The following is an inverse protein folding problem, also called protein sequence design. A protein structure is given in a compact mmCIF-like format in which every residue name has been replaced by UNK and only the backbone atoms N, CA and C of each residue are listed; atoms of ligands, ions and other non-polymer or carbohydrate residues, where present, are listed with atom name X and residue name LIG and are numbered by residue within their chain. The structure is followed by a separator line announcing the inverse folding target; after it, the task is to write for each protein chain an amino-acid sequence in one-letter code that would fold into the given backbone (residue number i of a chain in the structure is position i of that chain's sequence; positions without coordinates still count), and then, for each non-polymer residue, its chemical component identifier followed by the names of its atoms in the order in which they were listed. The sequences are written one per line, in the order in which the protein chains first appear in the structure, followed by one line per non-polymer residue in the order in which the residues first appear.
data_IF_710910216322
#
_entry.id   IF_710910216322
#
_cell.length_a   1.000
_cell.length_b   1.000
_cell.length_c   1.000
_cell.angle_alpha   90.00
_cell.angle_beta   90.00
_cell.angle_gamma   90.00
#
_symmetry.space_group_name_H-M   'P 1'
#
loop_
_entity.id
_entity.type
_entity.pdbx_description
1 polymer ?
#
# COMPACT_ATOMS: atom_id res chain seq x y z
N UNK A 1 -51.79 -0.89 37.36
CA UNK A 1 -51.45 -1.61 35.92
C UNK A 1 -49.77 -1.03 36.26
N UNK A 2 -48.96 -1.88 36.06
CA UNK A 2 -47.58 -1.70 36.73
C UNK A 2 -46.51 -1.25 35.81
N UNK A 3 -45.19 -0.67 36.17
CA UNK A 3 -44.37 0.49 35.25
C UNK A 3 -43.58 -0.85 35.01
N UNK A 4 -43.57 -1.70 35.64
CA UNK A 4 -42.66 -2.36 35.04
C UNK A 4 -42.77 -3.58 34.11
N UNK A 5 -43.63 -3.64 33.11
CA UNK A 5 -43.98 -4.47 32.16
C UNK A 5 -43.60 -3.76 30.81
N UNK A 6 -43.28 -2.49 31.25
CA UNK A 6 -42.32 -1.86 29.75
C UNK A 6 -41.37 -2.32 29.39
N UNK A 7 -40.16 -2.40 30.51
CA UNK A 7 -39.00 -2.96 31.02
C UNK A 7 -38.40 -4.35 30.29
N UNK A 8 -39.78 -5.07 29.72
CA UNK A 8 -38.93 -6.42 29.56
C UNK A 8 -38.95 -7.06 28.06
N UNK A 9 -39.38 -6.16 27.39
CA UNK A 9 -39.77 -6.40 25.94
C UNK A 9 -38.32 -5.60 25.16
N UNK A 10 -37.45 -4.71 25.79
CA UNK A 10 -36.35 -4.22 24.92
C UNK A 10 -35.15 -4.96 24.99
N UNK A 11 -35.17 -5.88 26.51
CA UNK A 11 -34.11 -6.78 26.33
C UNK A 11 -33.49 -7.99 25.68
N UNK A 12 -34.53 -8.80 24.70
CA UNK A 12 -34.14 -9.65 23.84
C UNK A 12 -33.79 -9.72 22.42
N UNK A 13 -33.03 -8.41 21.84
CA UNK A 13 -32.29 -8.59 21.00
C UNK A 13 -30.94 -7.89 21.28
N UNK A 14 -30.13 -8.50 21.88
CA UNK A 14 -29.16 -7.84 21.38
C UNK A 14 -28.65 -8.07 20.14
N UNK A 15 -27.13 -7.66 19.46
CA UNK A 15 -27.33 -7.47 18.28
C UNK A 15 -26.61 -9.13 18.25
N UNK A 16 -27.26 -10.01 16.81
CA UNK A 16 -27.28 -11.09 16.68
C UNK A 16 -25.70 -11.26 16.99
N UNK A 17 -25.03 -12.24 17.65
CA UNK A 17 -23.73 -12.13 17.42
C UNK A 17 -22.77 -11.90 15.99
N UNK A 18 -22.35 -11.12 15.90
CA UNK A 18 -21.77 -11.32 14.08
C UNK A 18 -20.98 -12.08 13.90
N UNK A 19 -21.48 -13.12 13.04
CA UNK A 19 -20.66 -14.50 12.35
C UNK A 19 -19.67 -14.54 12.44
N UNK A 20 -18.24 -14.51 13.62
CA UNK A 20 -17.28 -14.45 13.51
C UNK A 20 -16.41 -15.94 12.72
N UNK A 21 -15.86 -16.14 11.71
CA UNK A 21 -15.48 -17.15 10.69
C UNK A 21 -13.61 -16.39 10.60
N UNK A 22 -12.93 -17.28 10.34
CA UNK A 22 -11.79 -17.86 10.29
C UNK A 22 -11.37 -17.92 8.51
N UNK A 23 -11.39 -16.54 8.06
CA UNK A 23 -10.93 -16.59 6.51
C UNK A 23 -9.70 -17.35 6.49
N UNK A 24 -8.74 -18.49 6.29
CA UNK A 24 -7.18 -18.56 5.77
C UNK A 24 -7.54 -18.27 3.74
N UNK A 25 -6.64 -17.12 3.59
CA UNK A 25 -6.52 -17.15 2.15
C UNK A 25 -4.77 -18.08 1.44
N UNK A 26 -5.32 -19.32 0.48
CA UNK A 26 -4.46 -19.86 0.61
C UNK A 26 -4.73 -21.40 1.44
N UNK A 27 -3.80 -22.43 1.10
CA UNK A 27 -3.93 -23.55 2.29
C UNK A 27 -2.40 -23.76 2.94
N UNK A 28 -3.24 -23.45 4.25
CA UNK A 28 -2.50 -24.16 5.49
C UNK A 28 -1.04 -25.13 4.44
N UNK A 29 0.10 -24.73 5.44
CA UNK A 29 1.23 -25.46 4.84
C UNK A 29 0.69 -27.20 5.45
N UNK A 30 0.13 -27.66 6.63
CA UNK A 30 -0.11 -28.76 7.71
C UNK A 30 -1.04 -28.42 8.52
N UNK A 31 -1.33 -29.62 8.58
CA UNK A 31 -2.24 -29.76 9.63
C UNK A 31 -2.34 -29.29 11.27
N UNK A 32 -1.22 -28.76 11.50
CA UNK A 32 -0.92 -27.90 12.74
C UNK A 32 -1.19 -26.82 12.79
N UNK A 33 -0.75 -26.21 11.23
CA UNK A 33 -1.16 -24.92 10.77
C UNK A 33 -2.50 -24.66 11.06
N UNK A 34 -3.46 -25.40 9.72
CA UNK A 34 -4.72 -25.70 9.56
C UNK A 34 -5.24 -25.45 11.00
N UNK A 35 -5.51 -26.38 11.98
CA UNK A 35 -5.84 -26.56 13.46
C UNK A 35 -4.95 -25.22 14.39
N UNK A 36 -4.01 -24.60 14.61
CA UNK A 36 -4.05 -23.34 14.80
C UNK A 36 -5.00 -22.14 14.28
N UNK A 37 -5.48 -22.53 13.15
CA UNK A 37 -5.75 -21.21 12.25
C UNK A 37 -7.56 -21.13 12.67
N UNK A 38 -8.07 -22.63 12.72
CA UNK A 38 -9.37 -22.50 12.41
C UNK A 38 -10.31 -23.30 13.64
N UNK A 39 -8.75 -24.39 14.52
CA UNK A 39 -9.52 -25.17 16.09
C UNK A 39 -10.32 -24.08 17.08
N UNK A 40 -10.17 -22.59 16.92
CA UNK A 40 -10.91 -21.97 17.93
C UNK A 40 -12.77 -21.99 17.67
N UNK A 41 -13.21 -23.16 17.41
CA UNK A 41 -14.19 -23.60 17.42
C UNK A 41 -15.64 -22.78 16.73
N UNK A 42 -15.00 -21.84 15.81
CA UNK A 42 -15.69 -21.18 14.70
C UNK A 42 -15.83 -21.57 13.51
N UNK A 43 -16.93 -21.20 12.48
CA UNK A 43 -16.92 -21.84 11.28
C UNK A 43 -15.72 -21.12 10.74
N UNK A 44 -14.65 -22.05 9.83
CA UNK A 44 -13.56 -21.47 9.19
C UNK A 44 -14.12 -21.34 7.72
N UNK A 45 -13.50 -20.89 7.15
CA UNK A 45 -13.74 -20.74 5.47
C UNK A 45 -12.09 -20.51 4.80
N UNK A 46 -11.86 -21.72 3.64
CA UNK A 46 -10.92 -21.54 3.45
C UNK A 46 -10.54 -21.20 2.03
N UNK A 47 -10.25 -19.70 1.50
CA UNK A 47 -10.56 -19.36 -0.05
C UNK A 47 -8.88 -20.06 -0.75
N UNK A 48 -9.24 -20.71 -1.65
CA UNK A 48 -8.03 -21.55 -2.71
C UNK A 48 -8.50 -21.68 -3.73
N UNK A 49 -7.53 -21.64 -4.63
CA UNK A 49 -7.30 -22.22 -6.41
C UNK A 49 -7.51 -23.70 -6.15
N UNK A 50 -8.65 -24.71 -7.62
CA UNK A 50 -8.51 -25.83 -7.44
C UNK A 50 -7.65 -26.61 -7.51
N UNK A 51 -5.88 -26.31 -7.92
CA UNK A 51 -5.15 -27.30 -7.77
C UNK A 51 -4.51 -27.29 -6.38
N UNK A 52 -5.31 -26.54 -5.41
CA UNK A 52 -4.53 -26.67 -4.10
C UNK A 52 -5.61 -27.62 -3.01
N UNK A 53 -6.87 -28.02 -3.44
CA UNK A 53 -7.88 -28.64 -2.97
C UNK A 53 -7.27 -30.01 -2.65
N UNK A 54 -6.39 -30.67 -3.33
CA UNK A 54 -6.22 -32.19 -2.99
C UNK A 54 -5.01 -32.03 -1.66
N UNK A 55 -4.17 -30.93 -1.78
CA UNK A 55 -3.15 -31.13 -0.61
C UNK A 55 -4.41 -30.45 0.91
N UNK A 56 -5.35 -29.31 0.70
CA UNK A 56 -6.39 -28.90 2.01
C UNK A 56 -7.31 -30.54 2.21
N UNK A 57 -7.81 -31.09 1.41
CA UNK A 57 -7.93 -32.68 1.73
C UNK A 57 -7.31 -33.09 2.66
N UNK A 58 -5.97 -33.28 2.03
CA UNK A 58 -5.22 -34.06 2.91
C UNK A 58 -4.58 -33.58 4.43
N UNK A 59 -4.40 -32.47 4.53
CA UNK A 59 -4.24 -31.86 5.79
C UNK A 59 -5.49 -31.49 6.78
N UNK A 60 -6.70 -31.55 6.28
CA UNK A 60 -7.63 -31.49 6.88
C UNK A 60 -8.19 -33.11 7.29
N UNK A 61 -8.26 -34.21 6.25
CA UNK A 61 -8.25 -35.20 7.50
C UNK A 61 -7.32 -35.56 8.44
N UNK A 62 -6.17 -35.03 8.20
CA UNK A 62 -5.12 -35.35 9.04
C UNK A 62 -5.51 -34.69 10.60
N UNK A 63 -6.07 -33.47 10.54
CA UNK A 63 -6.17 -32.84 11.55
C UNK A 63 -8.00 -32.97 11.97
N UNK A 64 -8.55 -33.78 11.50
CA UNK A 64 -10.28 -34.21 11.70
C UNK A 64 -11.33 -33.06 11.49
N UNK A 65 -10.57 -32.56 10.42
CA UNK A 65 -12.02 -31.77 9.25
C UNK A 65 -12.53 -32.18 8.50
N UNK A 66 -13.81 -32.21 8.72
CA UNK A 66 -14.82 -32.21 7.32
C UNK A 66 -14.49 -31.10 6.52
N UNK A 67 -14.41 -31.21 5.16
CA UNK A 67 -14.37 -30.21 4.34
C UNK A 67 -15.82 -29.98 3.58
N UNK A 68 -16.49 -29.01 3.70
CA UNK A 68 -17.88 -28.86 2.77
C UNK A 68 -17.68 -27.94 1.66
N UNK A 69 -17.77 -27.97 0.38
CA UNK A 69 -18.01 -26.65 0.06
C UNK A 69 -18.94 -25.70 0.31
N UNK A 70 -17.95 -24.11 0.06
CA UNK A 70 -18.72 -23.36 0.72
C UNK A 70 -19.86 -23.19 -0.55
N UNK A 71 -21.14 -23.48 -0.20
CA UNK A 71 -22.27 -23.10 -1.30
C UNK A 71 -22.48 -21.82 -1.48
N UNK A 72 -21.68 -21.78 -2.55
CA UNK A 72 -22.40 -20.14 -3.64
C UNK A 72 -23.28 -20.33 -4.21
N UNK A 73 -24.40 -20.37 -3.57
CA UNK A 73 -25.78 -20.43 -5.27
C UNK A 73 -26.14 -18.90 -5.10
N UNK A 74 -24.99 -18.13 -4.64
CA UNK A 74 -25.36 -16.87 -4.90
C UNK A 74 -24.32 -16.17 -6.30
N UNK A 75 -25.43 -16.12 -7.41
CA UNK A 75 -24.65 -15.48 -8.46
C UNK A 75 -24.24 -13.99 -7.99
N UNK A 76 -22.86 -14.11 -7.99
CA UNK A 76 -21.96 -12.52 -8.03
C UNK A 76 -22.99 -11.21 -8.15
N UNK A 77 -23.88 -11.84 -9.44
CA UNK A 77 -24.22 -10.32 -10.22
C UNK A 77 -25.43 -10.45 -9.18
N UNK A 78 -25.72 -10.98 -8.68
CA UNK A 78 -27.31 -11.05 -7.43
C UNK A 78 -26.83 -10.09 -6.72
N UNK A 79 -26.30 -10.51 -5.88
CA UNK A 79 -25.70 -9.36 -5.06
C UNK A 79 -25.31 -7.81 -5.54
N UNK A 80 -24.58 -7.89 -6.55
CA UNK A 80 -24.42 -6.98 -7.24
C UNK A 80 -25.88 -5.94 -7.52
N UNK A 81 -26.13 -6.41 -8.69
CA UNK A 81 -27.79 -5.77 -8.62
C UNK A 81 -28.37 -5.37 -7.57
N UNK A 82 -28.29 -6.34 -6.71
CA UNK A 82 -29.19 -5.74 -5.44
C UNK A 82 -28.32 -4.51 -4.88
N UNK A 83 -26.83 -5.25 -4.66
CA UNK A 83 -26.24 -3.16 -3.80
C UNK A 83 -26.36 -1.91 -4.99
N UNK A 84 -26.47 -2.18 -6.22
CA UNK A 84 -26.94 -0.86 -7.38
C UNK A 84 -28.24 -1.01 -6.96
N UNK A 85 -29.39 -1.65 -7.15
CA UNK A 85 -30.94 -0.91 -6.96
C UNK A 85 -30.72 -0.34 -5.34
N UNK A 86 -30.08 -0.79 -4.26
CA UNK A 86 -30.46 0.61 -3.26
C UNK A 86 -29.77 1.73 -3.06
N UNK A 87 -28.94 1.75 -3.62
CA UNK A 87 -28.01 2.71 -4.33
C UNK A 87 -28.20 3.63 -5.29
N UNK A 88 -29.39 2.96 -6.13
CA UNK A 88 -30.15 3.98 -7.08
C UNK A 88 -31.22 4.75 -6.12
N UNK A 89 -31.94 3.84 -5.70
CA UNK A 89 -33.20 3.85 -4.77
C UNK A 89 -32.94 5.27 -3.61
N UNK A 90 -31.92 4.85 -2.78
CA UNK A 90 -31.18 5.96 -2.04
C UNK A 90 -30.80 7.55 -2.95
N UNK A 91 -30.22 6.84 -3.42
CA UNK A 91 -29.89 8.29 -4.87
C UNK A 91 -31.07 9.47 -5.23
N UNK A 92 -32.39 8.71 -5.54
CA UNK A 92 -33.44 9.03 -5.90
C UNK A 92 -34.10 9.78 -4.94
N UNK A 93 -34.30 9.10 -3.91
CA UNK A 93 -34.81 9.88 -2.24
C UNK A 93 -34.28 10.86 -1.40
N UNK A 94 -32.77 10.87 -1.75
CA UNK A 94 -31.79 11.49 -0.96
C UNK A 94 -31.19 12.91 -1.49
N UNK A 95 -31.17 12.84 -2.73
CA UNK A 95 -30.12 13.34 -3.72
C UNK A 95 -30.61 14.62 -4.26
N UNK A 96 -30.36 15.55 -4.90
CA UNK A 96 -30.81 16.78 -5.80
C UNK A 96 -30.54 15.78 -7.39
N UNK A 97 -31.49 16.06 -8.12
CA UNK A 97 -31.50 14.88 -9.18
C UNK A 97 -31.69 15.92 -10.74
N UNK A 98 -32.01 17.19 -10.11
CA UNK A 98 -32.24 18.38 -11.19
C UNK A 98 -30.93 18.85 -11.97
N UNK A 99 -30.07 19.19 -11.93
CA UNK A 99 -28.57 19.47 -12.40
C UNK A 99 -28.27 18.09 -13.24
N UNK A 100 -28.38 17.03 -12.89
CA UNK A 100 -28.18 15.77 -13.91
C UNK A 100 -29.50 15.45 -14.58
N UNK A 101 -30.35 15.78 -15.01
CA UNK A 101 -31.22 15.68 -16.01
C UNK A 101 -31.13 16.59 -16.93
N UNK A 102 -30.29 18.34 -16.89
CA UNK A 102 -29.84 19.17 -18.07
C UNK A 102 -29.33 18.47 -18.44
N UNK A 103 -27.66 17.50 -17.94
CA UNK A 103 -26.83 16.88 -18.26
C UNK A 103 -26.96 15.74 -19.32
N UNK A 104 -28.06 14.83 -18.36
CA UNK A 104 -28.90 13.62 -19.05
C UNK A 104 -29.85 14.03 -20.27
N UNK A 105 -30.11 14.59 -20.37
CA UNK A 105 -31.34 14.72 -21.41
C UNK A 105 -31.00 15.11 -22.88
N UNK A 106 -29.94 15.19 -23.24
CA UNK A 106 -29.93 14.86 -24.40
C UNK A 106 -29.29 13.55 -24.64
N UNK A 107 -28.38 12.78 -24.35
CA UNK A 107 -28.25 11.43 -24.05
C UNK A 107 -29.43 10.23 -24.55
N UNK A 108 -30.18 10.80 -23.45
CA UNK A 108 -31.59 10.36 -22.92
C UNK A 108 -32.43 10.22 -24.28
N UNK A 109 -32.74 11.52 -24.95
CA UNK A 109 -32.80 11.65 -26.68
C UNK A 109 -32.73 10.94 -27.31
N UNK A 110 -31.36 10.75 -27.28
CA UNK A 110 -30.26 10.30 -28.50
C UNK A 110 -30.54 8.65 -28.33
N UNK A 111 -30.69 8.01 -26.69
CA UNK A 111 -30.24 6.69 -26.79
C UNK A 111 -31.25 5.86 -26.15
N UNK A 112 -32.41 6.73 -25.59
CA UNK A 112 -33.57 6.17 -24.89
C UNK A 112 -32.85 6.29 -23.42
N UNK A 113 -33.65 5.98 -22.33
CA UNK A 113 -33.34 6.27 -20.61
C UNK A 113 -32.72 4.87 -20.18
N UNK A 114 -33.23 3.80 -20.93
CA UNK A 114 -32.55 2.41 -20.61
C UNK A 114 -31.53 2.42 -20.82
N UNK A 115 -30.68 2.61 -22.20
CA UNK A 115 -29.58 2.22 -22.29
C UNK A 115 -28.73 2.97 -21.85
N UNK A 116 -29.30 4.73 -21.47
CA UNK A 116 -28.38 5.28 -21.07
C UNK A 116 -27.99 4.93 -19.16
N UNK A 117 -28.81 4.46 -18.55
CA UNK A 117 -28.76 4.03 -17.09
C UNK A 117 -27.99 2.56 -17.18
N UNK A 118 -27.81 1.95 -18.20
CA UNK A 118 -27.76 0.04 -18.21
C UNK A 118 -25.65 0.77 -18.50
N UNK A 119 -25.72 1.63 -18.97
CA UNK A 119 -24.32 2.06 -20.06
C UNK A 119 -23.61 2.90 -18.37
N UNK A 120 -24.10 3.36 -17.69
CA UNK A 120 -23.76 4.43 -16.30
C UNK A 120 -23.72 3.09 -15.09
N UNK A 121 -24.57 2.66 -15.34
CA UNK A 121 -24.66 1.26 -13.95
C UNK A 121 -23.29 0.57 -14.47
N UNK A 122 -23.09 0.52 -15.90
CA UNK A 122 -21.60 -0.41 -16.56
C UNK A 122 -20.45 0.39 -15.96
N UNK A 123 -20.56 1.59 -16.56
CA UNK A 123 -19.34 2.71 -15.84
C UNK A 123 -19.01 2.82 -14.70
N UNK A 124 -20.23 2.74 -13.67
CA UNK A 124 -19.54 2.59 -12.05
C UNK A 124 -19.05 1.42 -11.96
N UNK A 125 -19.40 0.49 -12.44
CA UNK A 125 -19.00 -0.92 -12.17
C UNK A 125 -17.40 -0.89 -12.79
N UNK A 126 -17.32 -0.58 -13.47
CA UNK A 126 -15.39 -0.09 -14.17
C UNK A 126 -15.16 0.05 -13.00
N UNK A 127 -15.53 0.93 -12.84
CA UNK A 127 -14.60 2.13 -11.65
C UNK A 127 -14.49 1.70 -10.38
N UNK A 128 -15.11 1.00 -9.65
CA UNK A 128 -15.17 0.08 -8.77
C UNK A 128 -14.50 -1.13 -8.78
N UNK A 129 -14.32 -1.37 -10.04
CA UNK A 129 -13.57 -2.63 -10.19
C UNK A 129 -11.87 -2.13 -10.32
N UNK A 130 -11.48 -1.03 -10.88
CA UNK A 130 -10.67 0.21 -10.72
C UNK A 130 -10.33 0.11 -9.34
N UNK A 131 -10.25 0.27 -8.78
CA UNK A 131 -10.34 1.49 -7.22
C UNK A 131 -10.05 -0.42 -6.65
N UNK A 132 -11.06 -0.79 -6.35
CA UNK A 132 -10.44 -2.60 -5.91
C UNK A 132 -9.36 -3.09 -6.66
N UNK A 133 -8.99 -3.14 -7.74
CA UNK A 133 -7.61 -3.34 -8.27
C UNK A 133 -6.12 -2.52 -7.65
N UNK A 134 -6.59 -1.17 -7.75
CA UNK A 134 -5.50 -0.64 -7.22
C UNK A 134 -5.29 -0.31 -5.60
N UNK A 135 -6.98 -0.91 -5.04
CA UNK A 135 -6.34 -1.09 -3.75
C UNK A 135 -6.33 -2.56 -3.23
N UNK A 136 -6.20 -3.55 -3.40
CA UNK A 136 -5.90 -4.88 -3.99
C UNK A 136 -4.50 -4.67 -4.40
N UNK A 137 -3.27 -3.30 -5.23
CA UNK A 137 -2.55 -3.85 -5.20
C UNK A 137 -1.66 -3.96 -3.82
N UNK A 138 -0.69 -4.61 -3.99
CA UNK A 138 0.10 -4.76 -2.76
C UNK A 138 1.04 -3.68 -2.87
N UNK A 139 0.38 -2.61 -1.27
CA UNK A 139 1.73 -1.47 -1.28
C UNK A 139 2.75 -1.96 -1.36
N UNK A 140 3.57 -1.86 -2.26
CA UNK A 140 5.01 -2.63 -1.99
C UNK A 140 5.72 -1.83 -0.88
N UNK A 141 5.56 -2.41 0.12
CA UNK A 141 6.15 -1.95 1.51
C UNK A 141 5.73 -0.67 1.59
N UNK A 142 4.77 -1.09 3.00
CA UNK A 142 3.84 -0.45 3.95
C UNK A 142 3.46 -1.05 4.71
N UNK A 143 4.92 -1.88 5.72
CA UNK A 143 5.35 -2.01 7.14
C UNK A 143 4.48 -1.30 7.69
N UNK A 144 3.11 -1.50 8.26
CA UNK A 144 2.42 -0.66 9.44
C UNK A 144 3.25 -0.81 11.04
N UNK A 145 4.17 0.22 11.03
CA UNK A 145 3.69 0.22 12.28
C UNK A 145 2.59 1.68 13.29
N UNK A 146 1.88 1.08 13.59
CA UNK A 146 1.11 1.67 14.63
C UNK A 146 1.51 3.17 15.66
N UNK A 147 0.89 4.44 15.21
CA UNK A 147 0.49 5.37 16.27
C UNK A 147 1.88 6.32 15.97
N UNK A 148 1.71 7.72 15.45
CA UNK A 148 1.74 8.91 16.25
C UNK A 148 0.89 9.85 15.90
N UNK A 149 0.07 10.14 16.46
CA UNK A 149 -0.42 11.52 16.65
C UNK A 149 0.19 13.13 16.52
N UNK A 150 -0.17 13.87 15.71
CA UNK A 150 0.47 15.17 15.32
C UNK A 150 1.74 15.40 14.74
N UNK A 151 1.60 16.05 13.63
CA UNK A 151 3.22 16.63 12.80
C UNK A 151 2.73 16.86 11.28
N UNK A 152 2.74 18.36 11.25
CA UNK A 152 2.21 18.78 9.90
C UNK A 152 2.79 17.90 8.66
N UNK A 153 2.51 18.72 7.60
CA UNK A 153 3.85 17.89 6.04
C UNK A 153 5.06 18.11 6.41
N UNK A 154 5.51 17.27 7.00
CA UNK A 154 6.85 17.24 7.00
C UNK A 154 7.43 17.04 5.79
N UNK A 155 8.23 17.55 5.17
CA UNK A 155 9.46 17.48 4.08
C UNK A 155 10.11 16.41 3.78
N UNK A 156 10.18 15.92 3.45
CA UNK A 156 10.77 14.38 3.37
C UNK A 156 11.79 14.90 1.77
N UNK A 157 13.33 14.46 2.21
CA UNK A 157 14.50 14.54 1.21
C UNK A 157 14.66 13.00 1.00
N UNK A 158 15.26 12.59 -0.18
CA UNK A 158 15.37 11.18 -0.78
C UNK A 158 17.17 11.50 -0.76
N UNK A 159 17.62 10.35 -0.04
CA UNK A 159 18.97 10.22 -0.04
C UNK A 159 19.59 8.85 -0.54
N UNK A 160 20.16 9.10 -1.42
CA UNK A 160 20.96 7.66 -2.26
C UNK A 160 21.88 7.07 -1.25
N UNK A 161 22.41 5.61 -0.95
CA UNK A 161 23.59 4.94 -0.31
C UNK A 161 23.59 3.98 -0.89
N UNK A 162 24.86 3.84 -1.32
CA UNK A 162 25.72 2.95 -1.58
C UNK A 162 25.96 1.71 -1.31
N UNK A 163 25.12 0.95 -0.74
CA UNK A 163 24.68 -0.26 -0.16
C UNK A 163 23.36 -1.03 -0.58
N UNK A 164 23.35 -2.02 -1.05
CA UNK A 164 21.88 -2.86 -1.45
C UNK A 164 21.46 -4.38 -0.93
N UNK A 165 20.44 -4.92 -1.55
CA UNK A 165 20.09 -6.11 -1.11
C UNK A 165 21.26 -7.35 -1.20
N UNK A 166 22.27 -6.90 -2.21
CA UNK A 166 23.49 -7.79 -2.19
C UNK A 166 24.50 -7.87 -1.38
N UNK A 167 24.41 -6.79 -0.51
CA UNK A 167 25.43 -6.32 0.67
C UNK A 167 24.77 -7.38 1.70
N UNK A 168 23.51 -8.45 1.47
CA UNK A 168 22.96 -8.94 2.30
C UNK A 168 21.77 -8.23 3.58
N UNK A 169 21.66 -6.63 3.22
CA UNK A 169 21.01 -5.72 4.05
C UNK A 169 19.40 -5.60 3.80
N UNK A 170 18.92 -5.97 4.85
CA UNK A 170 17.12 -5.68 4.69
C UNK A 170 16.62 -4.54 5.09
N UNK A 171 15.87 -4.10 4.65
CA UNK A 171 15.15 -3.01 5.13
C UNK A 171 15.26 -2.67 6.97
N UNK A 172 14.75 -3.29 7.46
CA UNK A 172 15.37 -3.05 9.08
C UNK A 172 16.73 -3.04 9.31
N UNK A 173 18.01 -3.80 8.59
CA UNK A 173 18.96 -3.96 9.16
C UNK A 173 19.44 -1.94 8.97
N UNK A 174 18.30 -1.95 7.44
CA UNK A 174 19.35 -0.18 6.82
C UNK A 174 18.67 0.85 8.03
N UNK A 175 17.24 0.46 8.40
CA UNK A 175 16.84 1.46 9.43
C UNK A 175 17.39 1.59 10.97
N UNK A 176 17.85 0.21 11.05
CA UNK A 176 18.66 0.03 12.27
C UNK A 176 19.96 0.88 12.18
N UNK A 177 20.86 0.61 11.17
CA UNK A 177 22.19 1.49 10.80
C UNK A 177 21.64 3.25 10.71
N UNK A 178 20.60 3.24 10.54
CA UNK A 178 20.69 4.83 10.22
C UNK A 178 20.85 5.74 11.09
N UNK A 179 19.32 4.83 12.08
CA UNK A 179 19.08 5.42 13.34
C UNK A 179 20.43 5.28 14.35
N UNK A 180 20.98 4.08 14.09
CA UNK A 180 22.01 3.97 15.12
C UNK A 180 23.11 4.64 15.32
N UNK A 181 23.60 4.85 14.01
CA UNK A 181 24.93 5.66 13.40
C UNK A 181 24.51 7.58 13.08
N UNK A 182 23.72 7.78 12.85
CA UNK A 182 22.98 9.26 13.02
C UNK A 182 22.26 9.75 13.92
N UNK A 183 21.91 8.66 14.88
CA UNK A 183 21.40 9.19 16.46
C UNK A 183 19.90 10.25 16.11
N UNK A 184 19.35 9.58 14.67
CA UNK A 184 17.76 9.90 14.68
C UNK A 184 17.11 9.53 15.37
N UNK A 185 15.68 9.74 15.33
CA UNK A 185 14.59 8.75 15.56
C UNK A 185 14.37 7.51 14.05
N UNK A 186 13.51 7.05 14.51
CA UNK A 186 12.89 6.10 13.29
C UNK A 186 11.35 6.40 12.53
N UNK A 187 11.03 7.56 13.39
CA UNK A 187 9.99 8.43 12.75
C UNK A 187 10.52 9.44 11.97
N UNK A 188 11.70 10.03 11.68
CA UNK A 188 12.39 11.03 11.02
C UNK A 188 12.79 10.08 9.14
N UNK A 189 12.60 8.97 9.65
CA UNK A 189 12.72 7.94 7.95
C UNK A 189 12.01 7.55 7.47
N UNK A 190 11.47 8.08 6.38
CA UNK A 190 10.71 7.51 5.85
C UNK A 190 10.38 6.02 4.91
N UNK A 191 10.20 6.02 3.55
CA UNK A 191 10.54 5.01 2.67
C UNK A 191 11.63 4.70 2.09
N UNK A 192 12.00 3.27 2.83
CA UNK A 192 13.49 2.84 2.27
C UNK A 192 12.77 1.77 1.10
N UNK A 193 13.69 2.34 -0.43
CA UNK A 193 13.55 1.45 -1.56
C UNK A 193 14.98 1.09 -1.44
N UNK A 194 14.65 -0.23 -1.15
CA UNK A 194 16.18 -1.22 -1.38
C UNK A 194 16.29 -1.78 -2.52
N UNK A 195 17.53 -1.06 -3.31
CA UNK A 195 17.52 -2.67 -4.88
C UNK A 195 19.00 -3.01 -4.42
N UNK A 196 19.35 -3.88 -5.24
CA UNK A 196 20.50 -4.83 -5.49
C UNK A 196 21.74 -4.28 -5.06
N UNK A 197 21.53 -2.73 -5.80
CA UNK A 197 23.30 -2.31 -5.32
C UNK A 197 23.41 -1.01 -4.63
N UNK A 198 21.96 -0.44 -4.47
CA UNK A 198 22.26 0.63 -3.94
C UNK A 198 20.57 0.81 -3.31
N UNK A 199 20.40 1.67 -2.11
CA UNK A 199 19.38 1.76 -1.65
C UNK A 199 19.24 3.46 -1.62
N UNK A 200 17.56 3.52 -1.94
CA UNK A 200 17.03 5.31 -1.71
C UNK A 200 16.28 5.03 -0.15
N UNK A 201 16.57 6.23 0.36
CA UNK A 201 15.56 6.29 1.64
C UNK A 201 15.33 7.93 1.52
N UNK A 202 14.27 7.96 2.19
CA UNK A 202 12.98 9.21 2.13
C UNK A 202 13.67 9.40 3.48
N UNK A 203 14.37 10.74 3.91
CA UNK A 203 14.13 11.11 5.26
C UNK A 203 13.74 12.68 6.02
N UNK A 204 13.87 13.17 6.78
CA UNK A 204 13.37 14.50 7.04
C UNK A 204 13.77 15.49 6.72
N UNK A 205 13.55 17.10 6.04
CA UNK A 205 14.96 17.60 5.18
C UNK A 205 16.13 18.27 6.57
N UNK A 206 15.52 18.35 7.48
CA UNK A 206 16.19 19.00 8.82
C UNK A 206 17.52 18.19 9.49
N UNK A 207 17.26 16.90 9.14
CA UNK A 207 18.15 15.54 9.58
C UNK A 207 18.92 15.27 8.15
N UNK A 208 18.82 15.32 7.10
CA UNK A 208 19.16 15.17 6.18
C UNK A 208 20.98 14.75 5.82
N UNK A 209 21.18 16.22 6.25
CA UNK A 209 22.29 16.59 6.38
C UNK A 209 23.20 16.13 7.37
N UNK A 210 22.76 15.69 8.37
CA UNK A 210 23.07 14.75 9.97
C UNK A 210 23.25 13.91 9.46
N UNK A 211 22.31 12.57 8.41
CA UNK A 211 22.47 11.40 8.46
C UNK A 211 24.04 11.32 6.82
N UNK A 212 24.08 12.03 6.10
CA UNK A 212 24.74 11.99 5.03
C UNK A 212 26.39 11.85 5.76
N UNK A 213 26.33 12.54 6.89
CA UNK A 213 27.58 13.03 7.32
C UNK A 213 28.14 11.69 8.89
N UNK A 214 26.68 11.15 8.86
CA UNK A 214 27.19 10.06 9.97
C UNK A 214 27.18 9.05 9.36
N UNK A 215 26.85 8.40 7.94
CA UNK A 215 27.09 7.47 6.92
C UNK A 215 28.33 7.35 6.63
N UNK A 216 28.80 8.70 6.22
CA UNK A 216 29.97 8.42 5.23
C UNK A 216 31.10 8.23 6.10
N UNK A 217 31.75 7.38 5.90
CA UNK A 217 32.93 6.42 6.51
C UNK A 217 32.37 5.56 7.25
N UNK A 218 31.16 5.19 7.58
CA UNK A 218 30.75 3.97 8.56
C UNK A 218 31.07 2.77 7.72
N UNK A 219 31.38 1.77 7.96
CA UNK A 219 31.29 0.03 7.77
C UNK A 219 30.00 -0.49 8.13
N UNK A 220 28.96 -0.56 7.06
CA UNK A 220 28.03 -1.65 7.62
C UNK A 220 28.05 -2.89 7.12
N UNK A 221 28.35 -4.07 7.78
CA UNK A 221 28.20 -5.13 7.25
C UNK A 221 29.81 -5.72 6.84
N UNK A 222 30.88 -4.67 6.76
CA UNK A 222 32.10 -4.72 6.04
C UNK A 222 32.11 -4.38 4.46
N UNK A 223 30.49 -3.49 4.40
CA UNK A 223 31.16 -2.64 3.27
C UNK A 223 31.52 -1.10 3.70
N UNK A 224 32.29 -0.50 3.13
CA UNK A 224 31.83 0.80 3.28
C UNK A 224 31.26 1.87 2.10
N UNK A 225 30.44 2.41 3.58
CA UNK A 225 29.26 3.09 2.67
C UNK A 225 29.43 4.78 2.34
N UNK A 226 28.71 4.92 1.72
CA UNK A 226 28.54 6.28 1.06
C UNK A 226 26.97 6.74 1.00
N UNK A 227 26.74 8.11 1.64
CA UNK A 227 25.43 8.56 1.25
C UNK A 227 25.79 9.92 0.60
N UNK A 228 24.68 10.37 -0.17
CA UNK A 228 24.65 11.38 -0.88
C UNK A 228 23.01 11.92 -0.87
N UNK A 229 22.61 13.30 -1.45
CA UNK A 229 21.10 13.41 -1.98
C UNK A 229 21.20 12.80 -3.28
N UNK A 230 19.75 12.45 -3.08
CA UNK A 230 19.52 11.76 -5.08
C UNK A 230 18.87 12.85 -5.86
N UNK A 231 20.01 12.59 -6.84
CA UNK A 231 19.52 14.00 -7.85
C UNK A 231 18.85 13.97 -8.39
N UNK A 232 17.70 12.68 -8.22
CA UNK A 232 16.29 12.52 -9.02
C UNK A 232 14.92 13.53 -8.16
N UNK A 233 15.72 14.28 -7.32
CA UNK A 233 14.72 15.10 -7.03
C UNK A 233 14.64 16.23 -6.90
N UNK A 234 14.26 17.42 -7.78
CA UNK A 234 14.86 18.69 -8.33
C UNK A 234 15.20 19.77 -7.73
N UNK A 235 16.44 19.98 -8.48
CA UNK A 235 17.18 21.21 -7.27
C UNK A 235 17.07 22.57 -8.97
N UNK A 236 15.63 23.08 -9.10
CA UNK A 236 15.95 24.35 -9.44
C UNK A 236 17.37 24.50 -8.36
N UNK A 237 17.84 25.41 -8.90
CA UNK A 237 19.23 26.48 -7.53
C UNK A 237 20.46 26.08 -8.47
N UNK A 238 20.30 27.31 -9.17
CA UNK A 238 21.97 28.17 -9.41
C UNK A 238 22.97 27.70 -9.46
N UNK A 239 23.23 27.24 -10.51
CA UNK A 239 24.94 27.33 -11.45
C UNK A 239 25.83 28.51 -10.60
N UNK A 240 26.43 28.40 -9.47
CA UNK A 240 27.51 29.23 -9.05
C UNK A 240 28.70 28.29 -9.37
N UNK A 241 29.01 29.05 -10.60
CA UNK A 241 30.48 27.99 -10.77
C UNK A 241 31.34 28.80 -10.15
N UNK A 242 32.02 28.33 -9.63
CA UNK A 242 33.44 28.78 -8.43
C UNK A 242 34.03 28.35 -9.50
N UNK A 243 34.96 29.36 -10.50
CA UNK A 243 36.09 29.22 -11.11
C UNK A 243 37.44 29.19 -10.58
N UNK A 244 38.37 28.36 -10.13
CA UNK A 244 39.55 28.67 -9.45
C UNK A 244 39.82 29.15 -10.45
N UNK A 245 41.24 29.93 -10.37
CA UNK A 245 42.15 30.41 -11.45
C UNK A 245 43.81 29.69 -11.05
N UNK A 246 43.80 28.76 -12.57
CA UNK A 246 44.98 27.87 -12.74
C UNK A 246 46.05 29.12 -13.06
N UNK A 247 46.57 29.16 -12.26
CA UNK A 247 48.27 29.78 -12.74
C UNK A 247 49.34 28.94 -13.31
N UNK A 248 49.90 29.72 -14.20
CA UNK A 248 51.65 28.81 -14.49
C UNK A 248 51.02 27.88 -16.08
N UNK A 249 51.94 27.86 -16.76
CA UNK A 249 52.85 28.44 -17.05
C UNK A 249 54.14 27.89 -17.97
N UNK A 250 54.98 28.17 -18.82
CA UNK A 250 55.94 27.49 -19.47
C UNK A 250 55.87 26.72 -20.75
N UNK A 251 56.03 27.47 -21.88
CA UNK A 251 57.32 26.74 -22.73
C UNK A 251 56.63 25.36 -23.78
N UNK A 252 57.57 25.46 -25.17
CA UNK A 252 59.04 26.09 -26.16
C UNK A 252 58.64 26.03 -27.03
N UNK A 253 59.57 26.69 -28.44
CA UNK A 253 59.63 25.97 -29.29
C UNK A 253 59.10 26.83 -30.30
N UNK A 254 58.85 27.15 -31.81
CA UNK A 254 60.64 27.78 -32.65
C UNK A 254 59.70 27.48 -34.24
N UNK A 255 60.00 28.36 -34.62
CA UNK A 255 61.01 28.82 -35.44
C UNK A 255 60.58 29.25 -37.13
N UNK A 256 61.43 30.10 -37.50
CA UNK A 256 61.37 31.04 -39.19
C UNK A 256 60.59 31.34 -39.44
N UNK A 257 59.92 32.72 -40.12
CA UNK A 257 61.21 33.29 -40.32
C UNK A 257 61.82 33.39 -41.96
N UNK A 258 61.11 34.84 -42.91
CA UNK A 258 61.78 35.03 -44.32
C UNK A 258 60.31 34.93 -44.67
N UNK A 259 59.86 36.26 -45.18
CA UNK A 259 60.28 37.73 -46.65
C UNK A 259 59.26 37.03 -47.52
#
# INVERSE_FOLDING_TARGET
MDAGQARKAADGAGPEPARRAVVSVGTPVDADELDRRHGGGYPGLVLLHGRELPHLRRIAGEAGYDLEPAAEDRNPMDVQVAALRETVESAVENSDLLPWHVVLEPLVEAHGARTVAAALARALRARQLEEARDASRPARGTGASMGSEGGGPQAFVRLFISVGSRDGLGPGDLLGAITGESGIRGDQVGRIDLRDTFTRVDVEEEVAERVIRALNGVSIRGRSVRADFDRSTGRSGSGQGGGTPRKGGSSRGGGGGRR
#
